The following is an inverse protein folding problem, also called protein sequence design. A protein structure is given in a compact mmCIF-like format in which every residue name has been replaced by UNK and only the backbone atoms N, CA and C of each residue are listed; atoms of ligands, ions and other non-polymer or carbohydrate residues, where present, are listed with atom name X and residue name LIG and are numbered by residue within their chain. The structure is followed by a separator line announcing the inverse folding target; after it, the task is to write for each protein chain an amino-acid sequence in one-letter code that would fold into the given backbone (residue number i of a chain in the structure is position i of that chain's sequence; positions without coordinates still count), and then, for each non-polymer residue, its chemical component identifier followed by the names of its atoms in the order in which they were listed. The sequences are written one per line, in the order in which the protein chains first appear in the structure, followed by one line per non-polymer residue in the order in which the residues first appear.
data_IF_724363680130
#
_entry.id   IF_724363680130
#
_cell.length_a   1.000
_cell.length_b   1.000
_cell.length_c   1.000
_cell.angle_alpha   90.00
_cell.angle_beta   90.00
_cell.angle_gamma   90.00
#
_symmetry.space_group_name_H-M   'P 1'
#
loop_
_entity.id
_entity.type
_entity.pdbx_description
1 polymer ?
#
# COMPACT_ATOMS: atom_id res chain seq x y z
N UNK A 1 -11.59 -48.28 34.75
CA UNK A 1 -10.41 -47.69 33.75
C UNK A 1 -10.62 -47.96 32.34
N UNK A 2 -12.02 -47.30 32.07
CA UNK A 2 -12.47 -46.44 31.79
C UNK A 2 -12.65 -45.64 30.28
N UNK A 3 -13.70 -46.15 29.74
CA UNK A 3 -13.81 -45.59 28.62
C UNK A 3 -14.14 -43.99 27.75
N UNK A 4 -14.15 -43.38 29.24
CA UNK A 4 -14.49 -41.81 29.04
C UNK A 4 -13.04 -41.23 28.56
N UNK A 5 -12.21 -41.14 29.29
CA UNK A 5 -10.41 -41.09 28.73
C UNK A 5 -10.27 -41.06 27.32
N UNK A 6 -10.77 -42.36 26.79
CA UNK A 6 -10.29 -42.33 25.53
C UNK A 6 -10.51 -41.34 24.21
N UNK A 7 -12.14 -41.35 25.17
CA UNK A 7 -13.31 -40.44 24.61
C UNK A 7 -12.66 -39.08 24.25
N UNK A 8 -11.84 -38.52 25.55
CA UNK A 8 -11.64 -37.27 25.54
C UNK A 8 -10.59 -36.73 25.00
N UNK A 9 -9.76 -38.25 25.15
CA UNK A 9 -8.52 -37.89 24.17
C UNK A 9 -8.73 -37.83 22.74
N UNK A 10 -9.82 -38.30 22.16
CA UNK A 10 -10.22 -38.04 20.49
C UNK A 10 -10.30 -37.05 20.35
N UNK A 11 -10.95 -36.57 21.29
CA UNK A 11 -11.82 -34.98 20.90
C UNK A 11 -10.93 -33.81 21.34
N UNK A 12 -9.82 -34.39 22.28
CA UNK A 12 -8.82 -33.29 22.57
C UNK A 12 -7.63 -33.42 21.23
N UNK A 13 -7.44 -34.62 20.65
CA UNK A 13 -7.12 -34.78 19.63
C UNK A 13 -7.31 -33.99 18.14
N UNK A 14 -8.59 -34.05 18.18
CA UNK A 14 -9.76 -33.92 17.02
C UNK A 14 -9.44 -32.44 17.12
N UNK A 15 -9.55 -31.78 18.24
CA UNK A 15 -9.56 -29.89 18.60
C UNK A 15 -8.16 -29.85 18.19
N UNK A 16 -7.09 -30.46 18.79
CA UNK A 16 -5.54 -29.87 18.61
C UNK A 16 -5.73 -29.89 17.22
N UNK A 17 -5.78 -30.74 16.53
CA UNK A 17 -5.39 -31.13 14.91
C UNK A 17 -6.13 -29.90 14.05
N UNK A 18 -7.21 -29.51 14.79
CA UNK A 18 -7.82 -27.88 14.08
C UNK A 18 -6.52 -26.55 13.89
N UNK A 19 -5.70 -26.81 15.28
CA UNK A 19 -5.21 -25.47 15.70
C UNK A 19 -3.93 -25.57 14.38
N UNK A 20 -3.48 -26.97 14.01
CA UNK A 20 -2.62 -27.20 13.03
C UNK A 20 -3.14 -26.48 11.94
N UNK A 21 -2.16 -25.99 11.14
CA UNK A 21 -2.41 -25.42 9.73
C UNK A 21 -2.54 -26.43 8.49
N UNK A 22 -3.27 -26.68 7.97
CA UNK A 22 -3.88 -27.27 7.21
C UNK A 22 -3.27 -27.06 5.72
N UNK A 23 -2.43 -28.36 5.20
CA UNK A 23 -1.29 -28.04 3.86
C UNK A 23 -2.27 -27.86 2.82
N UNK A 24 -1.73 -27.61 1.77
CA UNK A 24 -2.21 -27.47 0.35
C UNK A 24 -1.43 -29.10 -0.49
N UNK A 25 -2.53 -29.41 -1.51
CA UNK A 25 -1.79 -30.52 -1.93
C UNK A 25 -0.25 -29.84 -2.25
N UNK A 26 0.44 -30.64 -3.14
CA UNK A 26 2.08 -30.90 -3.73
C UNK A 26 1.37 -30.20 -5.43
N UNK A 27 1.73 -28.99 -5.82
CA UNK A 27 1.89 -28.59 -7.04
C UNK A 27 3.35 -28.56 -7.51
N UNK A 28 3.45 -28.75 -9.34
CA UNK A 28 4.20 -28.69 -9.93
C UNK A 28 4.77 -26.88 -10.29
N UNK A 29 5.80 -26.32 -9.95
CA UNK A 29 5.73 -25.08 -10.89
C UNK A 29 7.07 -25.18 -11.61
N UNK A 30 7.67 -23.74 -12.08
CA UNK A 30 9.02 -24.02 -12.91
C UNK A 30 9.85 -24.31 -12.45
N UNK A 31 10.26 -24.06 -11.28
CA UNK A 31 10.68 -24.29 -10.13
C UNK A 31 11.03 -25.50 -9.31
N UNK A 32 10.47 -26.89 -9.56
CA UNK A 32 10.57 -27.46 -8.37
C UNK A 32 9.12 -28.02 -8.13
N UNK A 33 8.69 -28.92 -7.35
CA UNK A 33 7.44 -29.48 -6.67
C UNK A 33 7.17 -28.18 -4.86
N UNK A 34 6.60 -27.93 -4.79
CA UNK A 34 5.77 -26.97 -4.18
C UNK A 34 4.47 -27.29 -3.23
N UNK A 35 4.39 -27.22 -1.90
CA UNK A 35 3.00 -26.52 -1.41
C UNK A 35 3.08 -25.50 -0.46
N UNK A 36 1.95 -24.68 0.14
CA UNK A 36 1.44 -24.26 0.71
C UNK A 36 0.81 -24.70 2.23
N UNK A 37 -0.40 -23.60 2.66
CA UNK A 37 -1.31 -23.68 3.60
C UNK A 37 -2.33 -23.38 3.06
N UNK A 38 -3.29 -23.85 3.91
CA UNK A 38 -4.92 -23.47 3.56
C UNK A 38 -4.69 -22.42 5.10
N UNK A 39 -5.40 -20.63 4.77
CA UNK A 39 -5.59 -20.23 5.73
C UNK A 39 -6.09 -20.52 6.77
N UNK A 40 -6.26 -20.08 8.16
CA UNK A 40 -6.69 -20.70 9.36
C UNK A 40 -8.31 -20.25 9.23
N UNK A 41 -8.81 -19.88 8.49
CA UNK A 41 -9.97 -19.02 8.06
C UNK A 41 -10.66 -20.19 7.15
N UNK A 42 -9.71 -21.02 6.56
CA UNK A 42 -10.70 -21.58 5.24
C UNK A 42 -11.17 -20.79 4.08
N UNK A 43 -10.40 -19.55 3.86
CA UNK A 43 -10.62 -18.91 3.14
C UNK A 43 -9.90 -19.34 1.76
N UNK A 44 -8.72 -19.31 2.31
CA UNK A 44 -7.61 -19.32 0.71
C UNK A 44 -6.40 -20.11 0.88
N UNK A 45 -5.95 -20.61 -0.35
CA UNK A 45 -4.76 -20.70 -0.07
C UNK A 45 -3.78 -19.96 -0.23
N UNK A 46 -2.49 -20.30 0.59
CA UNK A 46 -1.35 -19.33 0.95
C UNK A 46 0.64 -19.90 0.70
N UNK A 47 0.87 -19.47 0.17
CA UNK A 47 2.02 -19.81 -0.04
C UNK A 47 3.16 -18.99 -0.24
N UNK A 48 3.97 -18.89 0.85
CA UNK A 48 5.24 -17.79 1.35
C UNK A 48 6.31 -18.38 1.46
N UNK A 49 7.45 -17.27 1.04
CA UNK A 49 8.50 -17.08 1.08
C UNK A 49 9.15 -18.03 0.17
N UNK A 50 8.78 -17.71 -0.82
CA UNK A 50 8.66 -18.77 -2.30
C UNK A 50 10.25 -17.70 -3.00
N UNK A 51 11.19 -18.41 -2.75
CA UNK A 51 12.28 -17.57 -3.68
C UNK A 51 12.28 -17.37 -5.36
N UNK A 52 12.13 -16.14 -5.25
CA UNK A 52 12.09 -15.98 -6.67
C UNK A 52 13.50 -15.64 -7.29
N UNK A 53 14.61 -15.31 -6.98
CA UNK A 53 15.74 -14.88 -7.18
C UNK A 53 17.07 -15.61 -6.17
N UNK A 54 17.95 -16.05 -6.23
CA UNK A 54 19.07 -16.12 -5.58
C UNK A 54 20.30 -15.03 -5.71
N UNK A 55 21.07 -14.89 -4.17
CA UNK A 55 21.81 -13.92 -4.23
C UNK A 55 23.07 -14.35 -4.06
N UNK A 56 24.07 -14.26 -5.25
CA UNK A 56 25.13 -14.07 -5.25
C UNK A 56 26.25 -12.94 -4.73
N UNK A 57 25.94 -12.00 -4.19
CA UNK A 57 26.67 -11.12 -4.64
C UNK A 57 26.34 -10.00 -3.93
N UNK A 58 26.60 -9.25 -2.31
CA UNK A 58 26.12 -8.06 -2.35
C UNK A 58 26.16 -6.81 -3.11
N UNK A 59 25.02 -6.29 -3.37
CA UNK A 59 24.91 -4.77 -4.26
C UNK A 59 25.38 -5.46 -5.96
N UNK A 60 25.15 -6.24 -6.13
CA UNK A 60 25.00 -7.04 -7.36
C UNK A 60 23.63 -7.00 -7.63
N UNK A 61 23.21 -7.44 -8.80
CA UNK A 61 22.00 -7.42 -9.84
C UNK A 61 21.47 -8.95 -9.43
N UNK A 62 20.36 -9.43 -9.24
CA UNK A 62 19.87 -10.75 -8.41
C UNK A 62 20.00 -11.83 -9.44
N UNK A 63 20.67 -12.65 -8.88
CA UNK A 63 21.31 -14.06 -9.29
C UNK A 63 19.80 -14.66 -9.78
N UNK A 64 20.18 -16.42 -10.71
CA UNK A 64 18.78 -17.15 -11.67
C UNK A 64 17.97 -17.45 -10.32
N UNK A 65 16.57 -17.60 -11.09
CA UNK A 65 15.38 -18.44 -9.59
C UNK A 65 16.66 -19.63 -9.56
N UNK A 66 16.35 -19.92 -7.87
CA UNK A 66 16.41 -21.48 -7.51
C UNK A 66 15.65 -22.37 -7.91
N UNK A 67 16.21 -23.67 -8.33
CA UNK A 67 15.45 -24.59 -8.85
C UNK A 67 15.97 -25.95 -7.43
N UNK A 68 14.40 -26.57 -7.24
CA UNK A 68 14.60 -27.75 -5.89
C UNK A 68 14.03 -28.93 -6.41
N UNK A 69 14.36 -30.20 -6.52
CA UNK A 69 14.24 -31.46 -6.51
C UNK A 69 13.55 -31.87 -5.77
N UNK A 70 13.04 -31.38 -4.27
CA UNK A 70 12.11 -31.91 -3.20
C UNK A 70 11.18 -30.83 -2.98
N UNK A 71 9.92 -31.27 -2.09
CA UNK A 71 9.03 -30.69 -1.93
C UNK A 71 9.21 -29.38 -1.20
N UNK A 72 9.43 -28.12 -1.95
CA UNK A 72 9.15 -27.04 -0.81
C UNK A 72 8.21 -26.52 -0.41
N UNK A 73 8.17 -26.60 1.52
CA UNK A 73 7.38 -25.88 1.80
C UNK A 73 7.05 -24.39 1.97
N UNK A 74 6.55 -23.86 1.03
CA UNK A 74 6.29 -22.09 1.26
C UNK A 74 5.50 -22.07 2.22
N UNK A 75 6.04 -21.77 2.94
CA UNK A 75 5.34 -21.80 4.74
C UNK A 75 6.13 -20.35 5.37
N UNK A 76 6.87 -19.60 4.92
CA UNK A 76 7.50 -18.90 5.49
C UNK A 76 6.53 -17.57 5.43
N UNK A 77 6.04 -16.98 6.05
CA UNK A 77 5.48 -15.32 6.08
C UNK A 77 6.06 -14.59 6.74
N UNK A 78 7.34 -14.46 7.41
CA UNK A 78 7.99 -13.60 8.21
C UNK A 78 9.40 -13.18 7.03
N UNK A 79 10.04 -14.02 6.57
CA UNK A 79 10.52 -13.82 5.15
C UNK A 79 10.79 -12.20 5.20
N UNK A 80 11.61 -11.60 5.30
CA UNK A 80 11.99 -9.94 5.13
C UNK A 80 13.27 -9.29 5.15
N UNK A 81 13.32 -8.57 3.79
CA UNK A 81 15.45 -8.23 3.97
C UNK A 81 15.92 -7.49 5.38
N UNK A 82 17.08 -7.49 5.53
CA UNK A 82 17.63 -6.76 6.82
C UNK A 82 17.34 -5.09 6.75
N UNK A 83 16.78 -4.71 8.16
CA UNK A 83 15.84 -3.41 8.41
C UNK A 83 16.09 -3.03 9.49
N UNK A 84 16.16 -1.82 10.01
CA UNK A 84 16.62 -1.79 11.16
C UNK A 84 14.99 -1.17 11.75
N UNK A 85 14.93 -1.46 12.89
CA UNK A 85 13.67 -1.00 13.45
C UNK A 85 14.15 0.09 14.64
N UNK A 86 13.44 1.27 14.63
CA UNK A 86 13.92 2.71 15.33
C UNK A 86 15.66 2.87 15.68
N UNK A 87 16.26 2.22 14.92
CA UNK A 87 17.69 2.51 14.76
C UNK A 87 18.18 1.56 16.30
N UNK A 88 17.41 0.72 16.76
CA UNK A 88 17.85 -0.18 18.08
C UNK A 88 18.17 -1.73 17.64
N UNK A 89 16.92 -2.41 16.48
CA UNK A 89 16.81 -3.50 16.19
C UNK A 89 17.28 -4.23 14.93
N UNK A 90 17.94 -4.70 14.80
CA UNK A 90 18.00 -5.55 13.26
C UNK A 90 17.15 -6.74 12.94
N UNK A 91 15.83 -6.38 11.92
CA UNK A 91 15.33 -7.25 11.80
C UNK A 91 15.59 -7.91 10.11
N UNK A 92 15.22 -9.36 10.00
CA UNK A 92 15.30 -9.74 8.48
C UNK A 92 16.57 -10.56 7.97
N UNK A 93 16.90 -10.96 7.08
CA UNK A 93 17.73 -11.86 6.47
C UNK A 93 17.95 -11.04 5.16
N UNK A 94 19.67 -11.20 4.68
CA UNK A 94 19.79 -10.90 3.58
C UNK A 94 19.07 -12.05 2.44
N UNK A 95 18.79 -13.22 2.58
CA UNK A 95 18.40 -14.03 1.78
C UNK A 95 16.62 -13.90 1.78
N UNK A 96 16.48 -12.59 1.21
CA UNK A 96 14.91 -11.85 1.31
C UNK A 96 14.49 -12.06 0.11
N UNK A 97 15.05 -12.01 -0.91
CA UNK A 97 14.18 -12.21 -2.66
C UNK A 97 13.16 -13.13 -2.50
N UNK A 98 12.20 -13.25 -2.10
CA UNK A 98 11.03 -13.77 -1.79
C UNK A 98 9.87 -13.35 -2.13
N UNK A 99 8.57 -14.11 -2.49
CA UNK A 99 7.36 -13.85 -2.71
C UNK A 99 6.25 -14.21 -2.28
N UNK A 100 4.92 -13.94 -1.83
CA UNK A 100 3.75 -14.66 -1.39
C UNK A 100 3.11 -14.79 -2.56
N UNK A 101 2.43 -16.06 -2.56
CA UNK A 101 1.35 -15.62 -3.45
C UNK A 101 0.31 -16.36 -2.86
N UNK A 102 -1.04 -16.02 -2.91
CA UNK A 102 -2.83 -16.28 -2.37
C UNK A 102 -3.13 -16.77 -3.38
N UNK A 103 -4.03 -17.42 -3.26
CA UNK A 103 -5.08 -18.09 -4.19
C UNK A 103 -6.51 -18.58 -3.39
N UNK A 104 -7.59 -18.36 -4.37
CA UNK A 104 -8.78 -18.92 -3.77
C UNK A 104 -8.51 -20.78 -4.07
N UNK A 105 -9.82 -21.12 -2.63
CA UNK A 105 -9.61 -22.49 -3.26
C UNK A 105 -10.34 -23.43 -4.04
N UNK A 106 -11.45 -22.53 -4.68
CA UNK A 106 -11.92 -23.51 -5.56
C UNK A 106 -11.61 -23.09 -6.53
N UNK A 107 -10.52 -23.72 -7.09
CA UNK A 107 -9.80 -23.34 -8.51
C UNK A 107 -9.47 -24.44 -9.59
N UNK A 108 -9.96 -24.62 -10.75
CA UNK A 108 -10.06 -25.40 -11.45
C UNK A 108 -8.56 -25.42 -12.27
N UNK A 109 -8.12 -26.06 -12.79
CA UNK A 109 -6.31 -26.26 -13.27
C UNK A 109 -6.66 -25.49 -14.74
N UNK A 110 -7.96 -25.01 -15.18
CA UNK A 110 -8.06 -23.85 -16.34
C UNK A 110 -8.63 -22.73 -15.73
N UNK A 111 -8.47 -22.16 -14.67
CA UNK A 111 -9.04 -21.06 -14.47
C UNK A 111 -8.43 -20.12 -14.49
N UNK A 112 -8.16 -18.91 -15.57
CA UNK A 112 -7.69 -17.79 -15.92
C UNK A 112 -8.34 -16.56 -14.81
N UNK A 113 -7.58 -16.52 -13.82
CA UNK A 113 -7.94 -15.51 -12.35
C UNK A 113 -6.81 -14.33 -13.29
N UNK A 114 -8.03 -12.82 -12.74
CA UNK A 114 -6.61 -11.94 -12.45
C UNK A 114 -5.68 -12.06 -11.95
N UNK A 115 -4.80 -11.62 -12.58
CA UNK A 115 -3.34 -11.40 -10.77
C UNK A 115 -2.93 -9.60 -10.39
N UNK A 116 -2.83 -9.87 -9.48
CA UNK A 116 -3.00 -8.14 -8.39
C UNK A 116 -1.47 -9.00 -8.11
N UNK A 117 -0.51 -8.10 -8.96
CA UNK A 117 1.11 -8.00 -8.08
C UNK A 117 1.19 -6.68 -6.99
N UNK A 118 1.49 -6.77 -5.79
CA UNK A 118 1.19 -5.70 -4.78
C UNK A 118 3.00 -5.54 -5.00
N UNK A 119 3.51 -4.31 -4.82
CA UNK A 119 4.83 -4.26 -4.18
C UNK A 119 4.63 -3.38 -2.72
N UNK A 120 5.32 -3.79 -2.23
CA UNK A 120 4.83 -2.85 -0.56
C UNK A 120 5.79 -1.56 -0.66
N UNK A 121 5.36 -0.72 0.37
CA UNK A 121 5.67 0.64 0.09
C UNK A 121 6.96 0.50 1.65
N UNK A 122 7.17 1.71 2.23
CA UNK A 122 8.63 1.67 2.90
C UNK A 122 9.48 2.64 2.58
N UNK A 123 9.55 3.28 1.53
CA UNK A 123 10.44 4.10 1.32
C UNK A 123 11.70 3.78 0.50
N UNK A 124 11.67 2.08 0.52
CA UNK A 124 13.05 1.81 -0.37
C UNK A 124 13.80 0.78 0.63
N UNK A 125 13.74 1.76 2.26
CA UNK A 125 14.50 1.03 3.51
C UNK A 125 14.09 0.40 3.94
N UNK A 126 13.10 0.14 4.17
CA UNK A 126 11.80 -0.97 5.01
C UNK A 126 11.00 -1.55 4.48
N UNK A 127 9.75 -1.98 4.97
CA UNK A 127 8.64 -3.31 4.65
C UNK A 127 8.73 -4.42 4.46
N UNK A 128 7.77 -5.12 3.99
CA UNK A 128 8.06 -6.52 3.47
C UNK A 128 6.52 -6.79 3.09
N UNK A 129 6.09 -8.36 2.25
CA UNK A 129 5.34 -8.28 1.79
C UNK A 129 4.21 -9.50 2.73
N UNK A 130 4.31 -9.51 3.66
CA UNK A 130 3.48 -10.20 5.27
C UNK A 130 2.20 -9.42 5.27
N UNK A 131 1.70 -10.83 5.45
CA UNK A 131 0.08 -10.92 6.10
C UNK A 131 -0.14 -10.09 7.37
N UNK A 132 0.91 -9.75 8.35
CA UNK A 132 0.90 -8.71 9.05
C UNK A 132 0.04 -7.47 9.20
N UNK A 133 0.30 -6.50 7.74
CA UNK A 133 -0.29 -5.78 7.02
C UNK A 133 -0.87 -5.66 6.12
N UNK A 134 -0.32 -6.68 4.98
CA UNK A 134 -0.89 -6.62 3.51
C UNK A 134 -1.38 -8.33 3.42
N UNK A 135 -2.60 -8.40 4.70
CA UNK A 135 -3.24 -9.72 4.19
C UNK A 135 -4.12 -9.62 3.11
N UNK A 136 -4.39 -10.88 2.78
CA UNK A 136 -4.88 -10.88 1.25
C UNK A 136 -6.89 -11.26 1.58
N UNK A 137 -7.02 -11.45 3.06
CA UNK A 137 -8.48 -11.73 2.74
C UNK A 137 -9.52 -10.91 2.27
N UNK A 138 -9.30 -9.57 1.66
CA UNK A 138 -10.95 -9.08 1.46
C UNK A 138 -10.27 -8.76 -0.08
N UNK A 139 -9.45 -9.70 -0.72
CA UNK A 139 -8.77 -9.41 -2.48
C UNK A 139 -8.94 -11.29 -3.09
N UNK A 140 -8.79 -12.05 -1.91
CA UNK A 140 -8.69 -13.20 -2.31
C UNK A 140 -9.97 -14.16 -3.13
N UNK A 141 -11.00 -13.37 -2.73
CA UNK A 141 -12.53 -14.12 -2.91
C UNK A 141 -12.69 -13.86 -4.58
N UNK A 142 -12.17 -12.97 -5.04
CA UNK A 142 -12.22 -12.87 -6.47
C UNK A 142 -11.08 -12.42 -7.56
N UNK A 143 -10.10 -12.73 -6.93
CA UNK A 143 -8.49 -12.55 -7.64
C UNK A 143 -7.24 -13.64 -7.22
N UNK A 144 -5.95 -14.08 -7.67
CA UNK A 144 -4.99 -14.14 -7.65
C UNK A 144 -4.03 -13.16 -7.14
N UNK A 145 -3.26 -13.46 -6.01
CA UNK A 145 -2.39 -12.16 -5.44
C UNK A 145 -0.82 -12.84 -5.10
N UNK A 146 0.18 -11.87 -5.77
CA UNK A 146 1.05 -11.95 -5.74
C UNK A 146 1.84 -10.72 -4.82
N UNK A 147 2.67 -11.21 -3.69
CA UNK A 147 3.27 -9.58 -2.85
C UNK A 147 4.96 -9.99 -3.66
N UNK A 148 5.28 -8.68 -3.98
CA UNK A 148 7.11 -8.85 -4.19
C UNK A 148 7.46 -8.13 -3.38
N UNK A 149 9.11 -8.12 -2.97
CA UNK A 149 9.84 -7.70 -2.26
C UNK A 149 10.41 -6.59 -2.78
N UNK A 150 10.48 -5.19 -2.72
CA UNK A 150 11.88 -4.37 -3.78
C UNK A 150 12.40 -3.49 -2.69
N UNK A 151 13.66 -3.96 -2.96
CA UNK A 151 14.51 -2.81 -2.15
C UNK A 151 15.30 -1.89 -2.70
N UNK A 152 15.51 -0.54 -2.48
CA UNK A 152 16.16 0.40 -2.75
C UNK A 152 17.26 1.19 -2.20
N UNK A 153 18.40 1.07 -2.35
CA UNK A 153 19.02 1.97 -1.67
C UNK A 153 19.25 3.73 -0.99
N UNK A 154 19.65 4.08 -0.02
CA UNK A 154 18.73 5.08 0.83
C UNK A 154 19.06 6.54 0.31
N UNK A 155 18.11 7.14 0.53
CA UNK A 155 18.89 8.49 0.65
C UNK A 155 17.94 9.17 2.22
N UNK A 156 18.97 9.43 2.68
CA UNK A 156 18.32 9.81 4.22
C UNK A 156 17.81 11.06 4.58
N UNK A 157 16.78 11.25 5.59
CA UNK A 157 15.85 12.36 5.46
C UNK A 157 16.25 12.45 7.41
N UNK A 158 16.95 13.17 7.49
CA UNK A 158 17.44 13.95 8.83
C UNK A 158 17.27 15.56 8.56
N UNK A 159 16.23 15.95 9.50
CA UNK A 159 16.17 17.47 9.15
C UNK A 159 15.43 17.96 10.27
N UNK A 160 15.48 19.30 11.27
CA UNK A 160 14.59 20.27 11.98
C UNK A 160 13.89 20.90 10.84
N UNK A 161 12.78 20.99 10.48
CA UNK A 161 11.83 21.54 9.12
C UNK A 161 12.31 23.08 9.68
N UNK A 162 13.42 24.01 8.82
CA UNK A 162 13.31 25.16 8.99
C UNK A 162 12.04 25.41 7.60
N UNK A 163 10.93 26.12 7.58
CA UNK A 163 9.76 25.89 6.51
C UNK A 163 10.62 26.97 5.22
N UNK A 164 11.22 27.70 5.64
CA UNK A 164 12.50 28.43 4.71
C UNK A 164 13.40 27.69 3.68
N UNK A 165 13.92 27.18 4.38
CA UNK A 165 14.54 26.06 3.95
C UNK A 165 14.10 24.84 3.61
N UNK A 166 12.92 24.57 3.77
CA UNK A 166 12.08 23.23 3.23
C UNK A 166 11.78 23.18 1.76
N UNK A 167 11.81 24.40 1.09
CA UNK A 167 11.61 24.99 -0.14
C UNK A 167 12.06 23.67 -1.20
N UNK A 168 11.41 22.73 -1.84
CA UNK A 168 12.19 21.45 -2.65
C UNK A 168 13.45 21.80 -3.42
N UNK A 169 13.75 20.75 -3.30
CA UNK A 169 15.60 20.88 -4.17
C UNK A 169 15.77 20.99 -5.65
N UNK A 170 14.63 20.50 -5.98
CA UNK A 170 14.74 21.09 -7.88
C UNK A 170 14.00 22.10 -8.30
N UNK A 171 13.57 22.95 -7.47
CA UNK A 171 13.83 24.69 -7.36
C UNK A 171 14.89 25.45 -7.50
N UNK A 172 15.25 26.29 -8.50
CA UNK A 172 16.34 27.26 -8.38
C UNK A 172 15.74 28.51 -8.87
N UNK A 173 16.07 29.54 -8.35
CA UNK A 173 15.65 30.97 -8.14
C UNK A 173 17.19 31.42 -8.54
N UNK A 174 16.24 32.59 -9.31
CA UNK A 174 17.33 33.58 -10.00
C UNK A 174 17.72 34.64 -9.48
N UNK A 175 16.96 35.02 -8.38
CA UNK A 175 17.55 35.76 -7.17
C UNK A 175 16.85 35.82 -6.01
N UNK A 176 17.49 35.80 -4.91
CA UNK A 176 16.85 36.00 -3.17
C UNK A 176 15.57 36.91 -3.22
N UNK A 177 15.28 37.37 -4.42
CA UNK A 177 13.81 38.35 -3.60
C UNK A 177 12.64 37.27 -4.50
N UNK A 178 12.64 37.10 -5.36
CA UNK A 178 11.99 35.64 -5.81
C UNK A 178 11.78 34.56 -4.88
N UNK A 179 12.70 34.05 -4.46
CA UNK A 179 13.00 33.55 -3.47
C UNK A 179 11.98 33.52 -2.28
N UNK A 180 12.38 34.81 -1.54
CA UNK A 180 11.73 35.04 -0.93
C UNK A 180 10.07 35.57 -0.85
N UNK A 181 9.54 36.03 -1.91
CA UNK A 181 8.19 35.99 -2.13
C UNK A 181 7.46 35.11 -2.30
N UNK A 182 8.02 33.50 -2.96
CA UNK A 182 7.60 32.43 -2.64
C UNK A 182 7.36 31.67 -1.19
N UNK A 183 8.51 32.05 -0.59
CA UNK A 183 8.43 31.63 1.12
C UNK A 183 7.76 32.21 1.46
N UNK A 184 6.87 33.31 1.64
CA UNK A 184 6.26 34.46 2.06
C UNK A 184 4.91 33.40 1.81
N UNK A 185 4.86 33.93 0.62
CA UNK A 185 3.37 33.28 0.26
C UNK A 185 3.13 32.05 0.45
N UNK A 186 4.19 30.81 0.24
CA UNK A 186 4.10 29.85 1.22
C UNK A 186 3.18 30.00 3.08
N UNK A 187 4.22 30.50 3.48
CA UNK A 187 4.20 30.36 4.43
C UNK A 187 2.65 31.00 5.08
N UNK A 188 2.29 31.94 4.47
CA UNK A 188 0.89 32.56 4.29
C UNK A 188 -0.48 31.44 4.15
N UNK A 189 -0.20 30.47 3.40
CA UNK A 189 -1.42 29.59 2.50
C UNK A 189 -1.21 28.86 3.49
N UNK A 190 0.27 27.97 4.65
CA UNK A 190 0.51 27.26 5.90
C UNK A 190 0.43 27.36 7.35
N UNK A 191 0.89 28.40 7.52
CA UNK A 191 1.05 28.73 8.40
C UNK A 191 0.36 30.01 9.18
N UNK A 192 -0.43 29.94 10.37
CA UNK A 192 -1.32 30.79 11.14
C UNK A 192 -0.47 31.19 11.79
N UNK A 193 -1.10 32.56 12.23
CA UNK A 193 -0.51 34.33 13.72
C UNK A 193 -0.27 32.63 14.73
N UNK A 194 -1.13 32.11 15.09
CA UNK A 194 -1.37 31.47 16.72
C UNK A 194 -0.51 30.02 15.56
N UNK A 195 0.14 29.36 16.85
CA UNK A 195 1.25 28.25 16.91
C UNK A 195 -0.17 27.35 17.45
N UNK A 196 -0.95 26.48 16.59
CA UNK A 196 -2.16 25.44 17.05
C UNK A 196 -1.96 24.29 16.66
N UNK A 197 -2.67 23.06 17.03
CA UNK A 197 -2.88 21.76 16.09
C UNK A 197 -3.21 21.97 14.56
N UNK A 198 -4.19 23.01 14.36
CA UNK A 198 -4.24 22.99 13.25
C UNK A 198 -2.93 23.36 12.34
N UNK A 199 -2.04 24.46 12.93
CA UNK A 199 -0.29 24.94 12.10
C UNK A 199 -0.07 23.26 12.26
N UNK A 200 -0.10 22.42 13.12
CA UNK A 200 0.56 20.86 12.54
C UNK A 200 -0.05 20.33 11.41
N UNK A 201 -1.25 20.57 11.16
CA UNK A 201 -2.15 19.88 9.87
C UNK A 201 -1.91 20.51 8.53
N UNK A 202 -1.95 21.63 9.05
CA UNK A 202 -1.14 22.15 7.55
C UNK A 202 0.30 22.28 7.12
N UNK A 203 0.86 22.24 8.28
CA UNK A 203 2.33 22.24 7.83
C UNK A 203 2.47 20.44 7.16
N UNK A 204 1.76 19.75 8.05
CA UNK A 204 1.79 18.43 7.50
C UNK A 204 1.04 17.95 5.90
N UNK A 205 -0.22 18.69 6.14
CA UNK A 205 -0.62 19.24 4.61
C UNK A 205 0.74 19.56 3.69
N UNK A 206 1.53 20.52 4.03
CA UNK A 206 2.28 21.20 2.97
C UNK A 206 3.45 20.50 2.57
N UNK A 207 4.14 19.30 3.53
CA UNK A 207 4.63 18.01 3.20
C UNK A 207 4.42 16.99 2.43
N UNK A 208 2.70 16.55 2.20
CA UNK A 208 2.28 15.83 1.52
C UNK A 208 1.99 16.40 0.61
N UNK A 209 1.57 17.56 0.57
CA UNK A 209 1.29 18.19 -1.44
C UNK A 209 2.63 18.38 -2.01
N UNK A 210 3.67 18.78 -1.22
CA UNK A 210 4.93 19.14 -2.07
C UNK A 210 5.61 17.72 -2.59
N UNK A 211 5.69 16.67 -1.35
CA UNK A 211 6.33 15.49 -1.36
C UNK A 211 5.32 14.10 -2.38
N UNK A 212 4.40 14.47 -2.31
CA UNK A 212 3.29 13.30 -2.96
C UNK A 212 2.55 14.11 -3.86
N UNK A 213 1.58 14.95 -3.87
CA UNK A 213 0.47 15.13 -4.10
C UNK A 213 0.56 16.12 -5.79
N UNK A 214 1.78 17.09 -5.35
CA UNK A 214 2.19 17.58 -6.50
C UNK A 214 2.74 16.83 -7.56
N UNK A 215 4.08 15.74 -7.41
CA UNK A 215 4.15 15.23 -7.69
C UNK A 215 3.51 13.85 -8.82
N UNK A 216 2.58 13.69 -8.40
CA UNK A 216 1.77 12.79 -9.04
C UNK A 216 0.69 13.50 -10.02
N UNK A 217 0.53 14.83 -9.44
CA UNK A 217 -0.50 15.47 -10.89
C UNK A 217 0.25 15.84 -11.59
N UNK A 218 1.53 16.33 -11.63
CA UNK A 218 2.12 16.19 -13.37
C UNK A 218 2.25 15.47 -13.61
N UNK A 219 2.63 14.13 -13.27
CA UNK A 219 2.51 12.52 -13.75
C UNK A 219 1.28 12.76 -14.76
N UNK A 220 0.30 12.64 -13.79
CA UNK A 220 -0.60 12.65 -14.62
C UNK A 220 -1.05 13.28 -16.05
N UNK A 221 -0.67 14.65 -15.44
CA UNK A 221 -0.71 15.55 -17.05
C UNK A 221 0.33 15.08 -17.77
N UNK A 222 1.57 14.52 -17.74
CA UNK A 222 2.40 13.97 -18.27
C UNK A 222 2.17 12.71 -18.90
N UNK A 223 1.80 11.89 -18.45
CA UNK A 223 1.43 10.79 -18.91
C UNK A 223 -0.06 11.03 -19.86
N UNK A 224 -1.15 11.68 -19.46
CA UNK A 224 -1.74 12.34 -20.83
C UNK A 224 -1.77 12.85 -22.35
N UNK A 225 -0.45 13.05 -21.93
CA UNK A 225 0.15 13.71 -23.43
C UNK A 225 1.20 12.82 -24.55
N UNK A 226 1.25 11.40 -23.07
CA UNK A 226 2.37 10.35 -23.79
C UNK A 226 1.50 9.05 -23.50
N UNK A 227 0.55 9.03 -23.21
CA UNK A 227 0.18 7.48 -23.66
C UNK A 227 -1.51 7.99 -23.63
N UNK A 228 -1.90 6.77 -24.61
CA UNK A 228 -3.58 6.65 -24.48
C UNK A 228 -4.06 6.00 -23.60
N UNK A 229 -3.59 4.76 -22.92
CA UNK A 229 -4.53 4.55 -21.57
C UNK A 229 -5.30 5.13 -20.62
N UNK A 230 -6.61 4.65 -20.48
CA UNK A 230 -7.43 4.99 -19.47
C UNK A 230 -6.56 5.47 -18.18
N UNK A 231 -6.64 6.47 -17.67
CA UNK A 231 -6.11 7.21 -16.25
C UNK A 231 -7.08 7.27 -15.54
N UNK A 232 -7.07 6.59 -14.03
CA UNK A 232 -8.30 6.63 -13.79
C UNK A 232 -7.51 7.57 -12.21
N UNK A 233 -7.82 8.45 -11.59
CA UNK A 233 -7.47 9.23 -10.25
C UNK A 233 -8.31 9.19 -8.92
N UNK A 234 -7.76 9.14 -7.87
CA UNK A 234 -8.91 8.90 -6.57
C UNK A 234 -7.96 9.72 -5.83
N UNK A 235 -9.13 10.61 -4.82
CA UNK A 235 -8.78 11.15 -3.67
C UNK A 235 -8.59 10.84 -1.91
N UNK A 236 -7.80 9.82 -1.19
CA UNK A 236 -8.85 8.82 -0.47
C UNK A 236 -8.88 9.42 1.04
N UNK A 237 -10.14 10.44 1.23
CA UNK A 237 -10.12 11.54 2.47
C UNK A 237 -10.75 10.88 3.34
N UNK A 238 -11.41 9.45 3.71
CA UNK A 238 -12.12 8.77 4.50
C UNK A 238 -11.58 8.66 6.05
N UNK A 239 -12.05 9.30 7.18
CA UNK A 239 -11.53 9.42 8.50
C UNK A 239 -11.93 8.03 9.52
N UNK A 240 -11.30 7.39 9.05
CA UNK A 240 -11.80 5.66 9.48
C UNK A 240 -11.05 5.36 10.84
N UNK A 241 -11.21 4.57 11.34
CA UNK A 241 -10.72 3.35 12.75
C UNK A 241 -9.71 2.55 12.32
N UNK A 242 -9.53 2.56 11.21
CA UNK A 242 -8.33 1.56 11.26
C UNK A 242 -6.96 2.36 10.52
N UNK A 243 -6.76 3.60 11.00
CA UNK A 243 -5.57 4.42 10.92
C UNK A 243 -4.85 4.27 11.56
N UNK A 244 -4.18 2.87 11.23
CA UNK A 244 -2.65 2.82 12.31
C UNK A 244 -1.69 3.70 12.84
N UNK A 245 -0.83 4.81 11.79
CA UNK A 245 -0.29 5.52 12.35
C UNK A 245 -1.37 6.58 12.82
N UNK A 246 -2.41 7.25 12.78
CA UNK A 246 -2.88 8.07 13.61
C UNK A 246 -2.97 7.18 15.58
N UNK A 247 -3.32 5.78 15.61
CA UNK A 247 -3.60 4.84 16.59
C UNK A 247 -2.15 5.21 17.52
N UNK A 248 -1.02 5.05 16.43
CA UNK A 248 0.19 5.28 17.33
C UNK A 248 0.40 7.04 17.92
N UNK A 249 -0.59 7.95 17.61
CA UNK A 249 -0.20 9.43 17.91
C UNK A 249 -0.86 9.92 18.74
N UNK A 250 -0.10 10.65 19.62
CA UNK A 250 -0.66 11.45 20.49
C UNK A 250 -2.24 12.03 20.63
N UNK A 251 -2.97 12.09 21.53
CA UNK A 251 -4.67 12.11 21.74
C UNK A 251 -5.11 13.66 20.69
N UNK A 252 -4.47 14.61 20.59
CA UNK A 252 -4.58 15.82 20.18
C UNK A 252 -4.41 15.52 18.39
N UNK A 253 -3.80 14.85 18.12
CA UNK A 253 -3.55 14.14 16.39
C UNK A 253 -4.48 12.94 16.47
N UNK A 254 -4.71 12.27 17.24
CA UNK A 254 -5.56 11.27 17.02
C UNK A 254 -7.25 11.56 16.67
N UNK A 255 -7.33 13.05 17.02
CA UNK A 255 -9.35 13.23 16.64
C UNK A 255 -9.44 14.43 15.40
N UNK A 256 -7.75 14.94 14.79
CA UNK A 256 -7.99 15.62 13.57
C UNK A 256 -8.39 14.18 12.69
N UNK A 257 -9.84 15.42 11.97
CA UNK A 257 -10.43 14.42 10.88
C UNK A 257 -9.05 14.64 9.29
N UNK A 258 -9.28 13.43 9.04
CA UNK A 258 -8.98 12.56 7.21
C UNK A 258 -8.03 11.76 7.71
N UNK A 259 -7.93 11.87 6.35
CA UNK A 259 -6.93 10.04 6.51
C UNK A 259 -4.89 10.58 6.57
N UNK A 260 -4.30 9.60 6.86
CA UNK A 260 -3.01 10.09 6.61
C UNK A 260 -2.24 9.35 5.59
N UNK A 261 -1.08 9.48 5.24
CA UNK A 261 -0.37 8.43 4.20
C UNK A 261 -0.48 7.55 4.42
N UNK A 262 -0.90 6.52 3.61
CA UNK A 262 -1.18 4.76 3.57
C UNK A 262 -2.42 4.27 4.33
N UNK A 263 -3.11 5.15 5.01
CA UNK A 263 -4.33 4.46 5.16
C UNK A 263 -5.53 3.78 4.48
N UNK A 264 -5.48 4.29 3.08
CA UNK A 264 -5.99 3.39 2.28
C UNK A 264 -6.05 2.15 1.73
N UNK A 265 -4.54 1.77 2.24
CA UNK A 265 -4.19 0.48 2.16
C UNK A 265 -5.05 -0.26 3.10
N UNK A 266 -5.49 0.00 4.27
CA UNK A 266 -6.09 -1.08 5.66
C UNK A 266 -7.01 -0.97 4.73
N UNK A 267 -8.10 -0.59 3.83
CA UNK A 267 -8.98 -0.94 3.46
C UNK A 267 -9.28 -2.09 1.92
N UNK A 268 -8.09 -1.54 1.69
CA UNK A 268 -7.57 -2.67 0.61
C UNK A 268 -7.19 -4.39 1.13
N UNK A 269 -6.24 -4.20 1.84
CA UNK A 269 -5.79 -5.80 2.63
C UNK A 269 -6.17 -5.81 4.14
N UNK A 270 -6.52 -6.97 4.27
CA UNK A 270 -6.92 -6.96 5.87
C UNK A 270 -5.59 -7.32 6.89
N UNK A 271 -5.75 -6.59 7.99
CA UNK A 271 -4.65 -6.72 9.24
C UNK A 271 -4.85 -7.81 10.10
N UNK A 272 -3.73 -8.47 10.43
CA UNK A 272 -3.50 -9.13 11.30
C UNK A 272 -3.77 -8.59 12.81
N UNK A 273 -3.41 -7.82 12.98
CA UNK A 273 -3.16 -6.84 14.02
C UNK A 273 -4.51 -6.04 14.55
N UNK A 274 -5.23 -5.85 13.24
CA UNK A 274 -6.51 -5.09 14.18
C UNK A 274 -7.83 -5.51 14.28
N UNK A 275 -8.77 -5.49 15.25
CA UNK A 275 -9.54 -6.55 15.27
C UNK A 275 -10.20 -6.54 13.99
N UNK A 276 -10.68 -7.35 14.25
CA UNK A 276 -12.49 -7.51 12.55
C UNK A 276 -13.74 -7.11 13.40
N UNK A 277 -13.70 -6.24 14.33
CA UNK A 277 -14.72 -6.04 15.18
C UNK A 277 -14.55 -4.37 15.08
N UNK A 278 -13.77 -3.93 14.01
CA UNK A 278 -14.22 -2.82 13.77
C UNK A 278 -14.33 -2.49 12.09
N UNK A 279 -15.67 -2.09 12.33
CA UNK A 279 -16.73 -2.51 10.82
C UNK A 279 -16.84 -1.24 9.97
N UNK A 280 -15.64 -1.21 9.07
CA UNK A 280 -15.99 -0.02 8.14
C UNK A 280 -16.08 -1.05 6.47
N UNK A 281 -16.96 -2.06 6.48
CA UNK A 281 -17.37 -3.01 5.55
C UNK A 281 -17.54 -2.43 4.10
N UNK A 282 -18.48 -1.20 4.34
CA UNK A 282 -18.99 -0.43 3.15
C UNK A 282 -17.84 0.16 2.49
N UNK A 283 -16.50 1.07 2.69
CA UNK A 283 -15.71 1.19 2.10
C UNK A 283 -14.19 0.25 2.00
N UNK A 284 -14.43 -1.00 2.74
CA UNK A 284 -14.07 -2.00 2.51
C UNK A 284 -14.21 -2.92 1.36
N UNK A 285 -15.03 -3.02 1.10
CA UNK A 285 -15.79 -3.57 -0.22
C UNK A 285 -15.78 -2.72 -1.16
N UNK A 286 -16.30 -1.70 -0.96
CA UNK A 286 -16.31 -0.32 -2.29
C UNK A 286 -14.92 -0.01 -2.86
N UNK A 287 -13.81 -0.07 -1.69
CA UNK A 287 -12.16 0.03 -2.61
C UNK A 287 -11.73 -1.54 -3.19
N UNK A 288 -11.81 -2.43 -2.38
CA UNK A 288 -11.87 -4.29 -2.75
C UNK A 288 -12.41 -4.14 -4.33
N UNK A 289 -14.06 -4.03 -4.20
CA UNK A 289 -14.59 -4.05 -5.57
C UNK A 289 -13.98 -3.01 -6.79
N UNK A 290 -13.81 -1.98 -6.60
CA UNK A 290 -12.90 -1.17 -7.26
C UNK A 290 -11.56 -1.53 -8.28
N UNK A 291 -10.70 -1.67 -7.11
CA UNK A 291 -9.42 -2.64 -7.04
C UNK A 291 -9.62 -3.91 -8.05
N UNK A 292 -10.16 -4.46 -7.61
CA UNK A 292 -10.31 -5.79 -8.23
C UNK A 292 -11.32 -5.88 -10.14
N UNK A 293 -12.51 -4.60 -9.95
CA UNK A 293 -12.94 -4.38 -11.17
C UNK A 293 -12.03 -3.47 -12.35
N UNK A 294 -11.18 -2.65 -11.40
CA UNK A 294 -9.73 -2.31 -12.61
C UNK A 294 -8.90 -3.44 -12.88
N UNK A 295 -8.47 -4.79 -12.48
CA UNK A 295 -7.70 -5.61 -12.89
C UNK A 295 -8.37 -6.28 -13.82
N UNK A 296 -9.56 -6.62 -13.27
CA UNK A 296 -10.44 -7.50 -14.46
C UNK A 296 -11.25 -6.90 -15.94
N UNK A 297 -11.40 -5.17 -15.67
CA UNK A 297 -11.92 -4.93 -16.90
C UNK A 297 -10.87 -3.54 -17.36
N UNK A 298 -10.30 -3.43 -16.34
CA UNK A 298 -9.58 -1.57 -16.86
C UNK A 298 -10.57 -0.72 -16.65
N UNK A 299 -11.72 -1.04 -16.25
CA UNK A 299 -12.49 0.03 -15.03
C UNK A 299 -12.95 -0.48 -13.83
N UNK A 300 -12.30 0.51 -12.91
CA UNK A 300 -13.09 0.69 -11.55
C UNK A 300 -14.33 -0.14 -11.25
N UNK A 301 -15.21 0.84 -11.99
CA UNK A 301 -16.75 0.81 -11.92
C UNK A 301 -17.94 0.48 -12.92
N UNK A 302 -17.58 -0.47 -13.90
CA UNK A 302 -18.26 -0.66 -14.69
C UNK A 302 -19.74 -0.60 -14.80
N UNK A 303 -19.88 -1.30 -13.49
CA UNK A 303 -22.02 -1.14 -13.33
C UNK A 303 -22.52 0.09 -12.57
N UNK A 304 -21.77 0.43 -12.02
CA UNK A 304 -21.37 1.58 -11.31
C UNK A 304 -22.94 0.96 -9.75
N UNK A 305 -23.08 0.15 -9.31
CA UNK A 305 -23.99 -0.14 -8.32
C UNK A 305 -23.60 -0.81 -6.61
N UNK A 306 -22.28 -1.05 -7.19
CA UNK A 306 -21.29 -1.25 -5.90
C UNK A 306 -20.21 -0.95 -6.25
N UNK A 307 -19.86 0.06 -5.89
CA UNK A 307 -20.08 1.03 -5.21
C UNK A 307 -21.17 1.98 -6.07
N UNK A 308 -22.32 3.20 -5.83
CA UNK A 308 -22.92 3.39 -6.64
C UNK A 308 -22.61 4.65 -7.01
N UNK A 309 -21.41 4.63 -7.60
CA UNK A 309 -20.75 5.98 -8.33
C UNK A 309 -20.15 5.50 -9.71
N UNK A 310 -20.09 5.89 -10.47
CA UNK A 310 -19.36 6.32 -12.14
C UNK A 310 -17.78 6.99 -11.06
N UNK A 311 -16.81 6.57 -11.88
CA UNK A 311 -15.41 6.78 -11.71
C UNK A 311 -15.65 6.95 -12.89
N UNK A 312 -15.16 8.66 -13.44
CA UNK A 312 -14.66 8.70 -14.68
C UNK A 312 -13.51 8.80 -14.98
N UNK A 313 -12.64 8.34 -15.97
CA UNK A 313 -11.41 8.71 -16.68
C UNK A 313 -11.24 9.65 -16.68
N UNK A 314 -9.73 10.53 -16.16
CA UNK A 314 -9.12 11.22 -16.36
C UNK A 314 -9.31 12.16 -17.88
N UNK A 315 -8.90 13.27 -18.71
CA UNK A 315 -8.96 13.40 -19.89
C UNK A 315 -8.03 14.88 -19.78
N UNK A 316 -7.86 15.43 -21.22
CA UNK A 316 -6.77 16.64 -20.85
C UNK A 316 -8.33 17.85 -20.86
N UNK A 317 -9.36 17.44 -20.95
CA UNK A 317 -10.16 18.24 -20.72
C UNK A 317 -11.29 18.92 -18.97
N UNK A 318 -10.76 17.49 -18.98
CA UNK A 318 -11.81 16.92 -17.46
C UNK A 318 -10.35 16.29 -16.32
N UNK A 319 -9.60 16.64 -15.88
CA UNK A 319 -8.70 16.34 -14.84
C UNK A 319 -9.44 16.20 -13.55
N UNK A 320 -10.21 15.13 -13.14
CA UNK A 320 -10.93 14.59 -12.15
C UNK A 320 -10.66 13.75 -11.60
N UNK A 321 -10.82 13.28 -10.04
CA UNK A 321 -10.81 12.29 -9.28
C UNK A 321 -12.11 12.03 -8.66
N UNK A 322 -12.10 10.73 -8.39
CA UNK A 322 -13.18 10.06 -7.25
C UNK A 322 -12.70 10.58 -5.42
N UNK A 323 -13.35 10.84 -5.60
CA UNK A 323 -13.37 11.51 -3.70
C UNK A 323 -13.98 10.03 -3.23
N UNK A 324 -12.96 9.51 -2.38
CA UNK A 324 -13.20 8.61 -1.44
C UNK A 324 -13.73 8.95 -0.08
N UNK A 325 -14.75 9.12 0.62
CA UNK A 325 -14.85 9.82 1.93
C UNK A 325 -16.29 8.83 2.13
N UNK A 326 -16.90 9.23 3.43
CA UNK A 326 -18.01 8.61 3.67
C UNK A 326 -19.14 8.53 2.63
N UNK A 327 -19.22 10.14 1.65
CA UNK A 327 -20.00 9.76 0.48
C UNK A 327 -18.99 10.11 -0.46
N UNK A 328 -19.29 9.21 -2.04
CA UNK A 328 -18.33 9.23 -2.80
C UNK A 328 -18.94 10.54 -3.33
N UNK A 329 -17.60 11.25 -4.53
CA UNK A 329 -18.32 12.49 -5.02
C UNK A 329 -16.95 12.45 -6.00
N UNK A 330 -16.80 13.13 -7.21
CA UNK A 330 -16.01 13.47 -7.76
C UNK A 330 -15.29 15.23 -7.72
N UNK A 331 -14.18 15.34 -7.74
CA UNK A 331 -13.61 16.84 -7.84
C UNK A 331 -12.28 16.41 -8.67
N UNK A 332 -12.03 18.07 -8.90
CA UNK A 332 -11.30 18.28 -10.02
C UNK A 332 -9.99 17.82 -9.15
N UNK A 333 -8.71 17.39 -10.07
CA UNK A 333 -7.54 17.17 -9.63
C UNK A 333 -7.05 18.05 -9.12
N UNK A 334 -6.66 19.67 -9.17
CA UNK A 334 -6.14 20.55 -9.27
C UNK A 334 -7.17 21.62 -8.34
N UNK A 335 -7.93 20.73 -6.85
CA UNK A 335 -8.82 20.93 -6.07
C UNK A 335 -8.61 22.38 -5.31
N UNK A 336 -7.31 22.72 -4.97
CA UNK A 336 -7.34 23.87 -4.28
C UNK A 336 -6.25 24.83 -4.34
N UNK A 337 -5.98 26.36 -4.07
CA UNK A 337 -5.17 27.21 -4.38
C UNK A 337 -3.98 26.90 -3.91
N UNK A 338 -3.58 25.83 -2.58
CA UNK A 338 -2.09 25.81 -2.37
C UNK A 338 -1.98 24.86 -3.39
N UNK A 339 -2.43 23.77 -4.24
CA UNK A 339 -1.29 22.52 -5.28
C UNK A 339 -1.43 23.51 -6.62
N UNK A 340 -2.04 24.34 -6.69
CA UNK A 340 -2.04 25.68 -8.03
C UNK A 340 -1.10 26.19 -8.06
N UNK A 341 -0.68 26.79 -6.87
CA UNK A 341 0.13 28.10 -6.53
C UNK A 341 1.07 26.82 -6.46
N UNK A 342 1.57 25.97 -6.17
CA UNK A 342 2.99 24.88 -6.23
C UNK A 342 2.64 24.90 -8.16
N UNK A 343 2.12 24.40 -8.93
CA UNK A 343 1.96 24.33 -10.48
C UNK A 343 2.53 26.04 -10.72
N UNK A 344 2.45 26.89 -10.42
CA UNK A 344 3.04 28.63 -10.74
C UNK A 344 4.74 28.65 -10.30
N UNK A 345 4.56 27.82 -9.75
CA UNK A 345 5.72 28.03 -8.52
C UNK A 345 6.79 26.83 -9.58
N UNK A 346 6.49 25.96 -9.77
CA UNK A 346 7.33 25.19 -10.42
C UNK A 346 7.66 25.30 -12.01
N UNK A 347 6.42 26.06 -12.75
CA UNK A 347 6.45 26.39 -14.21
C UNK A 347 7.32 27.54 -14.58
N UNK A 348 7.82 28.37 -12.93
CA UNK A 348 9.03 29.23 -13.62
C UNK A 348 10.15 28.97 -12.94
N UNK A 349 10.21 28.05 -11.86
CA UNK A 349 11.52 27.61 -11.44
C UNK A 349 11.82 26.42 -10.91
N UNK A 350 11.18 25.64 -11.61
CA UNK A 350 11.94 24.25 -11.67
C UNK A 350 13.04 24.23 -12.67
N UNK A 351 14.12 23.53 -11.78
CA UNK A 351 15.65 22.88 -12.18
C UNK A 351 15.45 22.69 -13.65
N UNK A 352 16.09 22.97 -14.58
CA UNK A 352 15.74 22.42 -16.05
C UNK A 352 17.16 21.63 -15.78
N UNK A 353 17.05 20.24 -16.56
CA UNK A 353 17.95 19.23 -16.25
C UNK A 353 19.07 19.61 -17.18
#
# INVERSE_FOLDING_TARGET
MGLWSKKWLVLWSLWAARLLPQPTLVIQVSNGPMRGTISPDGSHAQYSGIPYATITQRFQSPGPEPVWEYVFNAIDEHARCSQSLQDIFMMGTEQCLVLNIYNPLNITPNSKLPVMVFIHGGAYYKGSGGSLLYGPKYLVPTMRKVFFYFFLDKADMKGNIKLEKSLPKNLEFSSEIDRLEVVQKLLRLYIEEDISVNTIVNITRWIGEVGLIYPMLEETELQLKTNENPIYNYMFQYSGNRNIPKMLMPSSLRSVKGATHADEIFYIFSQNIIPTTIFENSIIESMTTMWTNFAKYGDPTPDFTNPPIKWYRTNSTSLTALVIDSEFSTAPLWYNERVKYLREVYSKFRRKG
#
